data_IF_928861889046
#
_entry.id   IF_928861889046
#
_cell.length_a   1.000
_cell.length_b   1.000
_cell.length_c   1.000
_cell.angle_alpha   90.00
_cell.angle_beta   90.00
_cell.angle_gamma   90.00
#
_symmetry.space_group_name_H-M   'P 1'
#
loop_
_entity.id
_entity.type
_entity.pdbx_description
1 polymer ?
#
# COMPACT_ATOMS: atom_id res chain seq x y z
N UNK A 1 -23.23 15.90 -21.89
CA UNK A 1 -22.62 14.68 -21.46
C UNK A 1 -21.46 14.32 -21.92
N UNK A 2 -20.46 14.33 -20.90
CA UNK A 2 -18.81 14.39 -21.23
C UNK A 2 -18.92 13.11 -22.72
N UNK A 3 -17.78 13.13 -23.27
CA UNK A 3 -17.41 12.34 -24.70
C UNK A 3 -16.60 10.59 -23.96
N UNK A 4 -16.39 10.70 -22.99
CA UNK A 4 -15.60 9.85 -22.30
C UNK A 4 -16.30 9.22 -21.04
N UNK A 5 -17.15 9.71 -20.17
CA UNK A 5 -18.03 9.39 -19.22
C UNK A 5 -17.00 9.62 -17.65
N UNK A 6 -16.15 10.54 -17.94
CA UNK A 6 -15.16 11.04 -17.21
C UNK A 6 -15.94 12.07 -15.94
N UNK A 7 -16.80 12.15 -16.10
CA UNK A 7 -17.53 13.30 -14.80
C UNK A 7 -17.52 12.66 -13.65
N UNK A 8 -17.75 11.71 -13.67
CA UNK A 8 -17.42 10.52 -12.24
C UNK A 8 -16.65 9.95 -11.80
N UNK A 9 -15.92 10.03 -12.77
CA UNK A 9 -14.36 9.14 -13.07
C UNK A 9 -12.96 9.41 -13.94
N UNK A 10 -12.00 9.47 -13.53
CA UNK A 10 -10.58 9.88 -13.70
C UNK A 10 -9.97 11.26 -13.59
N UNK A 11 -10.54 11.67 -12.44
CA UNK A 11 -10.58 12.85 -11.91
C UNK A 11 -8.88 13.04 -11.49
N UNK A 12 -8.04 11.92 -11.33
CA UNK A 12 -6.75 11.77 -10.83
C UNK A 12 -5.75 12.82 -11.76
N UNK A 13 -5.54 13.23 -12.68
CA UNK A 13 -5.02 14.12 -13.86
C UNK A 13 -5.72 15.58 -13.71
N UNK A 14 -6.53 15.85 -13.04
CA UNK A 14 -7.27 17.04 -12.93
C UNK A 14 -6.81 18.04 -12.33
N UNK A 15 -6.61 19.38 -12.38
CA UNK A 15 -6.10 20.25 -11.56
C UNK A 15 -6.79 20.65 -9.88
N UNK A 16 -6.14 20.28 -8.69
CA UNK A 16 -6.60 21.05 -7.67
C UNK A 16 -6.81 22.58 -7.76
N UNK A 17 -8.64 22.56 -7.22
CA UNK A 17 -9.35 24.26 -7.13
C UNK A 17 -8.61 24.59 -5.78
N UNK A 18 -8.45 25.71 -6.63
CA UNK A 18 -7.85 27.16 -5.48
C UNK A 18 -8.81 26.86 -3.73
N UNK A 19 -9.78 26.79 -4.03
CA UNK A 19 -10.91 26.44 -2.32
C UNK A 19 -10.09 24.83 -1.85
N UNK A 20 -9.96 23.90 -2.55
CA UNK A 20 -9.63 22.90 -2.24
C UNK A 20 -7.62 22.97 -2.05
N UNK A 21 -7.12 23.90 -2.77
CA UNK A 21 -5.79 23.49 -2.14
C UNK A 21 -4.92 24.80 -1.26
N UNK A 22 -6.28 25.66 -0.64
CA UNK A 22 -5.93 26.19 0.41
C UNK A 22 -6.68 25.44 1.72
N UNK A 23 -7.08 24.94 2.06
CA UNK A 23 -7.71 23.70 2.56
C UNK A 23 -6.48 23.09 2.91
N UNK A 24 -5.87 22.49 1.91
CA UNK A 24 -4.48 21.21 1.81
C UNK A 24 -3.35 22.27 2.84
N UNK A 25 -3.34 23.04 2.16
CA UNK A 25 -2.54 24.35 2.77
C UNK A 25 -2.34 23.71 4.43
N UNK A 26 -3.37 24.29 4.34
CA UNK A 26 -3.78 24.71 6.49
C UNK A 26 -3.89 23.31 6.90
N UNK A 27 -4.21 22.25 6.34
CA UNK A 27 -3.99 20.51 6.95
C UNK A 27 -2.20 20.42 6.97
N UNK A 28 -1.42 20.55 6.50
CA UNK A 28 -0.18 20.63 6.21
C UNK A 28 0.52 21.42 7.17
N UNK A 29 0.26 23.03 7.73
CA UNK A 29 0.45 23.20 8.36
C UNK A 29 0.19 23.02 10.00
N UNK A 30 -1.04 22.59 10.07
CA UNK A 30 -1.66 22.03 11.07
C UNK A 30 -1.09 20.62 11.60
N UNK A 31 -0.66 19.59 10.70
CA UNK A 31 0.22 18.40 10.67
C UNK A 31 1.76 18.64 11.18
N UNK A 32 2.35 19.73 10.31
CA UNK A 32 3.70 19.78 10.92
C UNK A 32 3.75 21.05 12.30
N UNK A 33 2.75 21.59 13.10
CA UNK A 33 2.74 21.82 13.92
C UNK A 33 2.75 20.58 14.78
N UNK A 34 2.01 19.66 14.63
CA UNK A 34 2.06 18.38 15.64
C UNK A 34 3.19 17.50 15.10
N UNK A 35 3.79 18.16 14.51
CA UNK A 35 5.27 16.62 14.31
C UNK A 35 4.57 15.87 13.10
N UNK A 36 3.97 15.94 12.48
CA UNK A 36 3.25 14.69 11.53
C UNK A 36 4.07 15.45 10.05
N UNK A 37 5.11 14.44 9.84
CA UNK A 37 5.47 14.89 8.24
C UNK A 37 4.49 14.22 7.50
N UNK A 38 3.51 14.97 6.59
CA UNK A 38 2.60 15.21 5.49
C UNK A 38 3.31 15.73 4.49
N UNK A 39 3.35 14.90 3.03
CA UNK A 39 4.01 15.34 1.79
C UNK A 39 3.43 15.35 0.86
N UNK A 40 2.67 14.28 0.43
CA UNK A 40 2.21 14.05 -0.81
C UNK A 40 0.59 14.32 -0.67
N UNK A 41 0.20 15.10 -1.68
CA UNK A 41 -1.14 15.44 -1.81
C UNK A 41 -1.46 15.49 -3.75
N UNK A 42 -2.59 15.15 -3.64
CA UNK A 42 -3.34 14.68 -5.39
C UNK A 42 -4.74 14.29 -5.23
N UNK A 43 -4.92 14.56 -6.36
CA UNK A 43 -6.78 13.98 -6.81
C UNK A 43 -6.57 12.60 -7.04
N UNK A 44 -8.14 11.98 -6.89
CA UNK A 44 -7.78 10.46 -6.69
C UNK A 44 -8.77 10.48 -7.71
N UNK A 45 -9.57 9.48 -8.16
CA UNK A 45 -10.15 9.14 -9.53
C UNK A 45 -11.61 9.93 -9.41
N UNK A 46 -12.15 9.51 -8.03
CA UNK A 46 -13.72 10.16 -7.99
C UNK A 46 -14.01 11.82 -8.04
N UNK A 47 -14.45 12.51 -8.11
CA UNK A 47 -14.48 14.08 -8.59
C UNK A 47 -14.82 14.30 -6.79
N UNK A 48 -14.12 15.42 -6.48
CA UNK A 48 -13.67 15.98 -5.20
C UNK A 48 -13.21 14.79 -4.06
N UNK A 49 -12.39 13.69 -4.39
CA UNK A 49 -11.38 12.50 -3.59
C UNK A 49 -9.78 12.59 -3.95
N UNK A 50 -9.52 12.91 -2.46
CA UNK A 50 -7.39 13.39 -2.75
C UNK A 50 -7.08 12.42 -1.76
N UNK A 51 -6.15 12.16 -1.96
CA UNK A 51 -4.93 11.46 -1.26
C UNK A 51 -4.31 12.44 -0.13
N UNK A 52 -3.65 12.09 0.90
CA UNK A 52 -2.32 12.48 1.56
C UNK A 52 -1.64 11.26 1.96
N UNK A 53 0.05 11.19 2.11
CA UNK A 53 0.75 10.71 2.30
C UNK A 53 1.66 11.39 3.46
N UNK A 54 1.94 10.92 4.16
CA UNK A 54 2.87 11.08 5.39
C UNK A 54 4.02 10.19 4.93
N UNK A 55 5.54 10.73 5.70
CA UNK A 55 6.68 10.14 5.35
C UNK A 55 6.49 9.07 6.31
N UNK A 56 7.05 7.75 5.87
CA UNK A 56 6.67 6.69 7.13
C UNK A 56 7.87 6.92 8.21
N UNK A 57 7.15 5.90 9.38
CA UNK A 57 8.26 6.07 10.25
C UNK A 57 7.87 4.86 11.02
N UNK A 58 8.22 4.47 12.19
CA UNK A 58 8.43 3.11 13.00
C UNK A 58 6.44 3.39 13.08
N UNK A 59 5.94 1.78 13.38
CA UNK A 59 4.93 1.65 13.09
C UNK A 59 3.78 2.71 14.08
N UNK A 60 4.02 1.81 15.64
CA UNK A 60 3.54 2.96 16.71
C UNK A 60 2.97 3.95 16.43
N UNK A 61 4.14 4.80 15.64
CA UNK A 61 3.78 6.72 16.21
C UNK A 61 3.21 6.28 14.25
N UNK A 62 3.26 6.33 13.30
CA UNK A 62 2.56 5.87 12.08
C UNK A 62 1.18 5.99 12.54
N UNK A 63 0.61 5.09 13.12
CA UNK A 63 -0.76 4.12 13.74
C UNK A 63 -1.03 5.54 14.23
N UNK A 64 -0.85 6.37 15.43
CA UNK A 64 -1.16 7.48 15.77
C UNK A 64 -1.17 8.76 15.20
N UNK A 65 -0.54 8.87 14.58
CA UNK A 65 -0.40 10.06 13.45
C UNK A 65 -1.68 9.99 12.45
N UNK A 66 -1.81 8.75 12.09
CA UNK A 66 -2.95 8.74 11.49
C UNK A 66 -3.96 8.92 12.07
N UNK A 67 -4.35 8.50 13.17
CA UNK A 67 -5.30 9.46 13.87
C UNK A 67 -5.40 10.85 14.07
N UNK A 68 -4.40 11.20 14.39
CA UNK A 68 -4.59 12.88 14.39
C UNK A 68 -4.46 13.71 12.98
N UNK A 69 -4.24 12.84 11.88
CA UNK A 69 -4.53 13.12 10.75
C UNK A 69 -5.87 12.93 10.47
N UNK A 70 -6.53 12.24 10.56
CA UNK A 70 -8.05 12.09 10.44
C UNK A 70 -8.48 13.47 11.25
N UNK A 71 -8.36 13.04 12.20
CA UNK A 71 -9.03 14.66 12.85
C UNK A 71 -8.53 16.05 12.43
N UNK A 72 -7.37 15.92 12.32
CA UNK A 72 -7.29 17.33 12.02
C UNK A 72 -7.37 17.40 10.25
N UNK A 73 -7.69 16.41 9.13
CA UNK A 73 -9.04 16.79 8.46
C UNK A 73 -10.14 17.51 8.09
N UNK A 74 -10.92 16.11 9.48
CA UNK A 74 -12.22 16.72 9.63
C UNK A 74 -12.50 18.20 10.52
N UNK A 75 -11.63 18.71 11.59
CA UNK A 75 -11.71 20.01 11.92
C UNK A 75 -10.97 21.00 10.62
N UNK A 76 -10.27 20.90 9.97
CA UNK A 76 -10.00 21.56 9.17
C UNK A 76 -10.92 22.16 7.52
N UNK A 77 -11.34 20.85 7.34
CA UNK A 77 -12.84 21.66 6.80
C UNK A 77 -13.98 21.97 7.11
N UNK A 78 -13.66 21.76 8.28
CA UNK A 78 -15.22 22.31 8.99
C UNK A 78 -14.76 23.84 8.55
N UNK A 79 -13.52 24.26 8.93
CA UNK A 79 -12.76 25.82 8.85
C UNK A 79 -13.03 26.61 7.38
N UNK A 80 -13.20 25.83 6.39
CA UNK A 80 -13.29 26.09 4.99
C UNK A 80 -14.66 25.47 4.23
N UNK A 81 -15.71 25.75 5.42
CA UNK A 81 -17.10 25.77 4.82
C UNK A 81 -17.21 23.50 4.27
N UNK A 82 -16.19 22.91 4.44
CA UNK A 82 -15.98 21.56 3.91
C UNK A 82 -16.35 20.69 4.83
N UNK A 83 -17.05 19.26 4.40
CA UNK A 83 -16.87 17.86 4.88
C UNK A 83 -16.26 16.85 4.83
N UNK A 84 -15.02 16.66 5.64
CA UNK A 84 -14.22 15.46 4.96
C UNK A 84 -14.98 13.93 5.31
N UNK A 85 -15.56 13.64 4.42
CA UNK A 85 -15.94 12.30 3.77
C UNK A 85 -14.84 11.15 4.68
N UNK A 86 -14.61 10.49 5.62
CA UNK A 86 -14.18 9.79 5.88
C UNK A 86 -14.49 7.91 5.64
N UNK A 87 -15.66 7.98 4.99
CA UNK A 87 -16.36 6.66 4.88
C UNK A 87 -15.63 6.13 3.71
N UNK A 88 -16.27 4.71 3.92
CA UNK A 88 -15.33 3.90 2.81
C UNK A 88 -15.77 3.95 1.45
N UNK A 89 -16.92 4.04 1.51
CA UNK A 89 -17.85 4.21 0.23
C UNK A 89 -19.20 5.28 0.76
N UNK A 90 -18.62 6.67 0.45
CA UNK A 90 -19.27 7.52 0.69
C UNK A 90 -20.82 7.82 -0.60
N UNK A 91 -20.71 7.41 -1.96
CA UNK A 91 -21.32 7.43 -2.98
C UNK A 91 -21.23 6.20 -3.24
N UNK A 92 -22.54 5.45 -3.86
CA UNK A 92 -22.98 4.69 -4.36
C UNK A 92 -22.85 4.74 -6.22
N UNK A 93 -22.30 3.47 -6.63
CA UNK A 93 -21.41 3.77 -7.61
C UNK A 93 -20.07 4.89 -8.62
N UNK A 94 -20.02 5.45 -7.33
CA UNK A 94 -18.29 6.07 -7.13
C UNK A 94 -17.21 4.94 -6.56
N UNK A 95 -16.45 5.72 -7.26
CA UNK A 95 -15.24 4.78 -5.85
C UNK A 95 -14.60 5.11 -4.92
N UNK A 96 -14.67 4.08 -3.70
CA UNK A 96 -14.17 4.13 -2.59
C UNK A 96 -13.00 4.77 -2.15
N UNK A 97 -13.08 4.73 -0.71
CA UNK A 97 -11.43 5.29 -0.06
C UNK A 97 -11.06 4.43 0.75
N UNK A 98 -9.37 3.78 0.80
CA UNK A 98 -9.36 3.39 1.09
C UNK A 98 -7.97 4.04 1.74
N UNK A 99 -7.03 2.73 2.94
CA UNK A 99 -5.89 3.22 3.15
C UNK A 99 -4.82 2.32 2.90
N UNK A 100 -3.96 2.73 2.52
CA UNK A 100 -2.54 1.68 1.48
C UNK A 100 -1.27 1.72 2.93
N UNK A 101 -1.31 0.75 3.61
CA UNK A 101 -0.70 0.42 4.43
C UNK A 101 0.96 0.15 3.99
N UNK A 102 2.15 0.81 3.87
CA UNK A 102 3.78 0.52 3.38
C UNK A 102 3.79 -0.14 4.66
N UNK A 103 4.27 -1.64 4.81
CA UNK A 103 4.59 -2.28 5.72
C UNK A 103 6.04 -2.88 5.51
N UNK A 104 7.14 -2.26 6.26
CA UNK A 104 8.53 -2.89 5.92
C UNK A 104 9.18 -3.79 7.33
N UNK A 105 10.35 -4.32 7.01
CA UNK A 105 10.94 -4.76 8.50
C UNK A 105 12.51 -4.47 8.12
N UNK A 106 13.11 -3.39 9.44
CA UNK A 106 14.76 -3.12 9.65
C UNK A 106 14.61 -3.61 11.26
N UNK A 107 16.32 -3.67 10.99
CA UNK A 107 17.02 -4.05 11.98
C UNK A 107 18.51 -2.78 12.04
N UNK A 108 18.68 -2.67 13.34
CA UNK A 108 18.95 -1.77 13.47
C UNK A 108 20.90 -2.20 12.70
N UNK A 109 21.25 -1.10 11.98
CA UNK A 109 22.55 -1.68 11.15
C UNK A 109 22.68 -2.25 9.61
N UNK A 110 21.61 -2.54 9.40
CA UNK A 110 20.97 -3.43 8.46
C UNK A 110 19.85 -2.87 7.45
N UNK A 111 19.42 -1.99 7.75
CA UNK A 111 18.48 -0.74 6.88
C UNK A 111 17.32 -1.41 6.49
N UNK A 112 16.84 -1.62 5.48
CA UNK A 112 15.75 -2.14 5.66
C UNK A 112 15.87 -3.54 4.41
N UNK A 113 15.08 -4.65 5.99
CA UNK A 113 15.40 -6.17 5.55
C UNK A 113 14.64 -6.72 4.55
N UNK A 114 13.68 -6.03 4.09
CA UNK A 114 12.79 -6.61 2.28
C UNK A 114 13.62 -6.03 1.19
N UNK A 115 14.80 -5.17 1.15
CA UNK A 115 15.53 -5.14 0.33
C UNK A 115 16.04 -6.10 -0.50
N UNK A 116 15.63 -6.40 -1.51
CA UNK A 116 16.33 -7.82 -2.49
C UNK A 116 17.63 -7.23 -2.76
N UNK A 117 17.66 -5.85 -2.95
CA UNK A 117 18.96 -5.20 -3.58
C UNK A 117 19.07 -5.65 -5.41
N UNK A 118 21.00 -5.85 -5.39
CA UNK A 118 21.04 -5.88 -7.53
C UNK A 118 20.85 -7.46 -7.61
N UNK A 119 20.54 -8.31 -6.40
CA UNK A 119 20.94 -10.11 -6.87
C UNK A 119 19.68 -10.52 -5.75
N UNK A 120 18.75 -10.46 -5.83
CA UNK A 120 18.06 -10.83 -5.07
C UNK A 120 18.12 -12.50 -4.79
N UNK A 121 18.07 -13.46 -6.06
CA UNK A 121 18.32 -14.70 -5.41
C UNK A 121 19.43 -15.23 -4.53
N UNK A 122 20.63 -14.03 -4.41
CA UNK A 122 21.40 -14.36 -3.30
C UNK A 122 20.99 -13.94 -2.07
N UNK A 123 20.38 -13.29 -1.89
CA UNK A 123 20.28 -12.26 -0.91
C UNK A 123 19.38 -13.32 0.32
N UNK A 124 19.99 -13.83 0.91
CA UNK A 124 19.42 -15.00 1.83
C UNK A 124 18.43 -14.50 3.00
N UNK A 125 19.09 -13.05 3.70
CA UNK A 125 18.05 -12.49 4.76
C UNK A 125 17.06 -11.99 3.76
N UNK A 126 16.80 -11.45 2.49
CA UNK A 126 15.54 -10.87 2.33
C UNK A 126 14.53 -12.16 1.89
N UNK A 127 15.05 -12.89 1.32
CA UNK A 127 14.79 -14.17 0.59
C UNK A 127 14.01 -15.27 1.97
N UNK A 128 14.46 -14.87 3.43
CA UNK A 128 14.01 -15.91 4.46
C UNK A 128 13.13 -14.76 4.69
N UNK A 129 12.98 -13.78 5.14
CA UNK A 129 12.44 -12.98 5.45
C UNK A 129 10.86 -12.80 4.67
N UNK A 130 10.93 -12.95 3.35
CA UNK A 130 10.14 -12.41 2.03
C UNK A 130 9.19 -13.79 2.44
N UNK A 131 9.67 -15.61 2.70
CA UNK A 131 9.06 -16.66 2.65
C UNK A 131 8.33 -16.71 3.97
N UNK A 132 9.14 -16.13 5.49
CA UNK A 132 8.11 -16.06 6.45
C UNK A 132 7.04 -15.45 6.14
N UNK A 133 7.09 -14.12 5.39
CA UNK A 133 5.78 -13.11 5.22
C UNK A 133 4.89 -13.36 4.69
N UNK A 134 5.24 -14.44 3.51
CA UNK A 134 3.98 -15.05 2.47
C UNK A 134 3.66 -16.14 3.50
N UNK A 135 4.43 -17.21 4.34
CA UNK A 135 3.92 -18.08 5.64
C UNK A 135 2.88 -17.78 5.89
N UNK A 136 3.40 -16.17 6.72
CA UNK A 136 2.89 -16.35 8.08
C UNK A 136 0.70 -15.76 6.98
N UNK A 137 1.16 -14.50 5.69
CA UNK A 137 -0.11 -14.29 5.19
C UNK A 137 -0.85 -15.12 4.64
N UNK A 138 -0.32 -16.56 4.10
CA UNK A 138 -1.28 -17.42 3.65
C UNK A 138 -1.76 -17.91 5.14
N UNK A 139 -1.27 -18.33 5.64
CA UNK A 139 -1.60 -19.37 7.10
C UNK A 139 -2.98 -18.89 7.82
N UNK A 140 -2.95 -17.09 7.49
CA UNK A 140 -3.41 -16.28 8.63
C UNK A 140 -4.21 -15.43 8.00
N UNK A 141 -4.61 -16.01 7.03
CA UNK A 141 -5.25 -15.00 5.55
C UNK A 141 -6.44 -14.44 6.27
N UNK A 142 -7.39 -15.34 7.48
CA UNK A 142 -8.57 -14.87 7.66
C UNK A 142 -8.56 -13.95 8.91
N UNK A 143 -7.62 -13.89 10.09
CA UNK A 143 -6.56 -12.66 10.71
C UNK A 143 -6.57 -11.41 9.78
N UNK A 144 -5.84 -11.69 9.09
CA UNK A 144 -5.65 -10.47 8.30
C UNK A 144 -7.04 -9.82 7.82
N UNK A 145 -8.16 -10.76 7.26
CA UNK A 145 -9.60 -10.43 6.41
C UNK A 145 -10.27 -9.89 8.01
N UNK A 146 -10.64 -10.52 8.66
CA UNK A 146 -11.15 -10.26 9.86
C UNK A 146 -10.55 -8.51 10.60
N UNK A 147 -9.56 -8.38 10.54
CA UNK A 147 -9.01 -7.02 11.08
C UNK A 147 -9.48 -5.78 10.37
N UNK A 148 -9.54 -6.14 8.80
CA UNK A 148 -10.50 -4.96 7.91
C UNK A 148 -11.68 -5.25 7.48
N UNK A 149 -12.62 -6.08 8.34
CA UNK A 149 -14.10 -6.32 8.55
C UNK A 149 -14.83 -5.25 8.61
N UNK A 150 -15.47 -3.82 8.70
CA UNK A 150 -16.30 -3.34 8.42
C UNK A 150 -17.44 -3.20 7.56
N UNK A 151 -18.96 -2.76 7.87
CA UNK A 151 -19.89 -2.90 6.73
C UNK A 151 -19.38 -1.90 5.47
N UNK A 152 -18.83 -0.55 5.58
CA UNK A 152 -18.62 -0.03 4.82
C UNK A 152 -17.33 -0.37 3.47
N UNK A 153 -16.66 -0.70 4.64
CA UNK A 153 -15.53 -1.21 3.84
C UNK A 153 -15.58 -3.35 2.74
N UNK A 154 -16.55 -3.68 3.11
CA UNK A 154 -17.56 -4.75 2.70
C UNK A 154 -17.79 -4.22 1.27
N UNK A 155 -18.76 -3.27 0.92
CA UNK A 155 -19.15 -2.40 -0.03
C UNK A 155 -18.10 -1.60 -0.80
N UNK A 156 -16.99 -1.24 -0.29
CA UNK A 156 -15.34 -1.09 -1.23
C UNK A 156 -14.96 -1.93 -1.55
N UNK A 157 -14.08 -3.50 -1.15
CA UNK A 157 -13.75 -4.33 -1.66
C UNK A 157 -14.17 -5.15 -2.77
N UNK A 158 -13.36 -4.84 -3.81
CA UNK A 158 -13.57 -5.67 -5.02
C UNK A 158 -14.55 -4.97 -5.95
N UNK A 159 -14.40 -3.14 -5.59
CA UNK A 159 -15.33 -2.61 -6.59
C UNK A 159 -14.38 -1.67 -6.91
N UNK A 160 -14.65 -1.11 -8.22
CA UNK A 160 -14.23 -0.16 -8.72
C UNK A 160 -12.16 -0.67 -8.53
N UNK A 161 -11.46 0.59 -8.64
CA UNK A 161 -10.44 0.87 -8.05
C UNK A 161 -9.88 -0.16 -6.38
N UNK A 162 -10.77 -0.99 -5.73
CA UNK A 162 -10.34 -1.48 -4.62
C UNK A 162 -10.10 -2.53 -5.19
N UNK A 163 -8.99 -3.03 -3.97
CA UNK A 163 -8.48 -4.75 -4.02
C UNK A 163 -9.60 -5.99 -3.45
N UNK A 164 -9.37 -6.78 -3.88
CA UNK A 164 -10.05 -7.96 -3.87
C UNK A 164 -10.57 -7.77 -1.97
N UNK A 165 -11.32 -8.78 -2.00
CA UNK A 165 -11.82 -9.11 -0.51
C UNK A 165 -11.14 -10.21 0.36
N UNK A 166 -10.81 -11.25 -0.87
CA UNK A 166 -9.87 -12.56 -0.24
C UNK A 166 -8.45 -11.86 -0.44
N UNK A 167 -7.72 -12.02 0.82
CA UNK A 167 -6.63 -11.72 0.73
C UNK A 167 -5.56 -12.99 0.52
N UNK A 168 -4.52 -12.12 -0.73
CA UNK A 168 -3.47 -12.66 -1.44
C UNK A 168 -2.63 -12.03 -1.34
N UNK A 169 -1.42 -12.59 -1.71
CA UNK A 169 -0.31 -11.52 -2.17
C UNK A 169 0.21 -11.70 -3.68
N UNK A 170 1.02 -10.46 -4.41
CA UNK A 170 1.28 -10.39 -4.85
C UNK A 170 2.70 -9.63 -4.75
N UNK A 171 3.82 -10.84 -5.72
CA UNK A 171 5.29 -10.13 -5.63
C UNK A 171 5.74 -9.88 -6.57
N UNK A 172 5.00 -9.90 -7.98
CA UNK A 172 5.81 -9.69 -9.32
C UNK A 172 6.56 -11.18 -10.30
N UNK A 173 6.67 -10.60 -11.29
CA UNK A 173 7.07 -11.36 -12.15
C UNK A 173 8.81 -12.43 -11.93
N UNK A 174 9.06 -11.14 -11.22
CA UNK A 174 10.92 -11.14 -10.85
C UNK A 174 10.72 -12.51 -9.00
N UNK A 175 10.08 -12.37 -8.64
CA UNK A 175 10.19 -13.07 -7.04
C UNK A 175 9.45 -13.48 -7.51
N UNK A 176 8.21 -14.01 -8.72
CA UNK A 176 7.75 -15.30 -8.17
C UNK A 176 8.85 -16.32 -9.27
N UNK A 177 9.53 -15.68 -10.22
CA UNK A 177 10.68 -16.91 -11.05
C UNK A 177 11.40 -16.87 -10.12
N UNK A 178 12.04 -16.44 -9.15
CA UNK A 178 12.70 -16.64 -8.02
C UNK A 178 12.33 -17.36 -7.11
N UNK A 179 11.29 -17.29 -6.59
CA UNK A 179 10.51 -18.62 -5.51
C UNK A 179 10.45 -20.28 -6.61
N UNK A 180 9.68 -20.00 -7.51
CA UNK A 180 9.82 -20.99 -8.52
C UNK A 180 10.88 -22.07 -8.59
N UNK A 181 12.26 -21.40 -8.75
CA UNK A 181 13.31 -21.87 -8.37
C UNK A 181 13.93 -22.13 -7.73
N UNK A 182 13.47 -21.90 -6.62
CA UNK A 182 13.90 -22.48 -5.30
C UNK A 182 13.22 -23.72 -4.83
N UNK A 183 11.95 -23.81 -4.82
CA UNK A 183 11.31 -24.73 -4.85
C UNK A 183 11.35 -26.28 -6.14
N UNK A 184 11.81 -25.32 -7.22
CA UNK A 184 12.01 -26.68 -8.08
C UNK A 184 13.97 -27.46 -7.59
N UNK A 185 14.40 -26.83 -6.63
CA UNK A 185 15.29 -27.03 -6.69
C UNK A 185 16.40 -26.84 -7.10
N UNK A 186 16.61 -25.94 -8.59
CA UNK A 186 17.23 -25.44 -9.64
C UNK A 186 18.53 -24.96 -9.53
N UNK A 187 19.51 -24.82 -9.86
CA UNK A 187 21.15 -23.50 -10.00
C UNK A 187 20.28 -22.47 -10.52
N UNK A 188 20.96 -21.68 -9.49
CA UNK A 188 20.85 -20.29 -9.53
C UNK A 188 21.00 -19.33 -11.07
N UNK A 189 19.97 -19.21 -11.74
CA UNK A 189 19.93 -18.34 -13.13
C UNK A 189 19.80 -17.37 -12.69
N UNK A 190 20.65 -16.16 -13.01
CA UNK A 190 20.36 -15.03 -12.97
C UNK A 190 19.32 -14.37 -13.68
N UNK A 191 18.09 -14.08 -12.34
CA UNK A 191 16.58 -13.55 -12.96
C UNK A 191 17.15 -11.82 -12.99
N UNK A 192 17.03 -11.50 -14.23
CA UNK A 192 17.20 -10.10 -14.84
C UNK A 192 15.55 -9.38 -14.57
N UNK A 193 15.84 -7.91 -14.61
CA UNK A 193 14.98 -7.16 -14.64
C UNK A 193 14.36 -7.15 -15.74
N UNK A 194 13.09 -7.59 -16.45
CA UNK A 194 12.65 -7.21 -17.59
C UNK A 194 12.71 -5.99 -18.08
N UNK A 195 13.00 -5.47 -19.58
CA UNK A 195 12.96 -3.77 -20.09
C UNK A 195 12.11 -4.22 -21.21
N UNK A 196 11.36 -3.11 -21.20
CA UNK A 196 10.18 -3.14 -22.75
C UNK A 196 11.17 -2.38 -23.87
N UNK A 197 11.35 -3.38 -24.50
CA UNK A 197 12.05 -2.39 -26.21
C UNK A 197 10.77 -2.09 -27.41
N UNK A 198 10.46 -0.74 -27.36
CA UNK A 198 9.31 -0.67 -28.09
C UNK A 198 9.73 -0.47 -29.72
N UNK A 199 11.03 -1.53 -29.81
CA UNK A 199 11.85 -1.31 -31.43
C UNK A 199 12.16 0.18 -31.85
N UNK A 200 12.10 1.46 -31.13
CA UNK A 200 12.94 2.70 -31.50
C UNK A 200 14.06 3.00 -30.70
N UNK A 201 14.85 2.93 -32.12
CA UNK A 201 16.16 3.36 -31.72
C UNK A 201 17.13 4.04 -30.84
N UNK A 202 16.19 5.31 -30.94
CA UNK A 202 16.20 6.67 -30.17
C UNK A 202 15.59 6.84 -28.90
N UNK A 203 15.14 5.63 -27.98
CA UNK A 203 14.60 6.08 -27.36
C UNK A 203 15.05 4.50 -26.24
N UNK A 204 14.91 5.12 -24.83
CA UNK A 204 15.87 4.35 -24.08
C UNK A 204 14.79 3.00 -23.50
N UNK A 205 15.87 1.87 -23.37
CA UNK A 205 15.21 0.78 -22.79
C UNK A 205 14.41 1.51 -21.30
N UNK A 206 13.42 0.98 -20.97
CA UNK A 206 12.69 1.17 -19.80
C UNK A 206 12.33 0.18 -19.13
N UNK A 207 12.67 -0.10 -17.87
CA UNK A 207 12.41 -1.49 -16.93
C UNK A 207 10.81 -1.85 -17.22
N UNK A 208 10.80 -2.81 -16.70
CA UNK A 208 9.11 -3.11 -16.97
C UNK A 208 8.49 -2.95 -15.94
N UNK A 209 7.64 -2.30 -15.88
CA UNK A 209 7.17 -2.09 -14.10
C UNK A 209 6.34 -3.34 -13.61
N UNK A 210 6.88 -3.65 -12.42
CA UNK A 210 6.71 -4.68 -11.69
C UNK A 210 5.46 -4.93 -10.85
N UNK A 211 5.32 -3.29 -10.28
CA UNK A 211 3.65 -3.08 -9.97
C UNK A 211 2.23 -3.32 -9.79
N UNK A 212 1.72 -3.73 -8.98
CA UNK A 212 0.37 -4.38 -9.31
C UNK A 212 -0.30 -2.59 -9.46
N UNK A 213 -0.27 -1.99 -10.12
CA UNK A 213 -1.19 -1.09 -10.13
C UNK A 213 -2.84 -1.26 -10.79
N UNK A 214 -3.31 -2.33 -11.35
CA UNK A 214 -4.43 -2.90 -11.05
C UNK A 214 -4.91 -3.39 -10.00
N UNK A 215 -4.25 -3.60 -8.57
CA UNK A 215 -4.53 -3.98 -7.39
C UNK A 215 -5.63 -5.11 -7.24
N UNK A 216 -4.82 -6.79 -8.21
CA UNK A 216 -5.10 -7.89 -8.20
C UNK A 216 -5.65 -8.28 -6.95
N UNK A 217 -4.06 -8.13 -6.05
CA UNK A 217 -4.11 -8.30 -4.93
C UNK A 217 -4.30 -7.32 -3.53
N UNK A 218 -4.77 -7.46 -2.11
CA UNK A 218 -4.87 -6.40 -1.31
C UNK A 218 -3.40 -6.52 -0.56
N UNK A 219 -2.15 -7.50 -0.69
CA UNK A 219 -1.12 -7.09 -0.30
C UNK A 219 -0.49 -7.76 -1.12
N UNK A 220 0.60 -6.63 -1.54
CA UNK A 220 1.46 -6.77 -2.29
C UNK A 220 3.45 -5.94 -1.97
N UNK A 221 4.11 -6.90 -2.72
CA UNK A 221 4.93 -6.50 -2.76
C UNK A 221 5.62 -5.01 -3.87
N UNK A 222 6.24 -4.24 -3.19
CA UNK A 222 6.53 -2.89 -3.95
C UNK A 222 8.09 -2.41 -4.05
N UNK A 223 8.51 -3.21 -4.42
CA UNK A 223 10.33 -3.14 -4.37
C UNK A 223 11.10 -3.15 -3.07
N UNK A 224 10.58 -2.89 -2.11
CA UNK A 224 11.42 -3.18 -0.32
C UNK A 224 10.45 -3.27 0.33
N UNK A 225 9.17 -3.37 0.61
CA UNK A 225 7.96 -2.95 1.49
C UNK A 225 7.09 -3.97 0.67
N UNK A 226 6.21 -4.02 1.42
CA UNK A 226 4.72 -4.98 1.34
C UNK A 226 3.55 -3.39 1.71
N UNK A 227 2.87 -3.93 0.73
CA UNK A 227 1.19 -2.67 0.55
C UNK A 227 0.08 -3.17 1.02
N UNK A 228 -0.30 -3.09 2.38
CA UNK A 228 -1.77 -3.96 2.80
C UNK A 228 -2.60 -2.62 2.28
N UNK A 229 -3.85 -2.83 1.22
CA UNK A 229 -4.70 -2.12 0.25
C UNK A 229 -6.04 -2.11 1.22
N UNK A 230 -6.05 -3.41 2.11
CA UNK A 230 -7.31 -3.44 2.20
C UNK A 230 -8.38 -2.69 3.34
N UNK A 231 -7.24 -2.23 4.01
CA UNK A 231 -7.71 -0.93 5.30
C UNK A 231 -9.02 0.38 4.70
N UNK A 232 -9.89 0.15 5.76
CA UNK A 232 -10.93 1.46 4.96
C UNK A 232 -10.42 2.66 5.52
N UNK A 233 -11.06 3.75 4.82
CA UNK A 233 -10.45 5.00 5.32
C UNK A 233 -11.15 5.58 6.59
N UNK A 234 -12.23 5.06 6.97
CA UNK A 234 -12.52 5.31 8.21
C UNK A 234 -12.33 4.59 9.46
N UNK A 235 -10.86 3.55 8.96
CA UNK A 235 -10.93 2.80 10.11
C UNK A 235 -9.17 3.33 10.67
N UNK A 236 -8.80 2.58 12.17
CA UNK A 236 -7.59 2.97 12.37
C UNK A 236 -6.72 1.42 11.77
N UNK A 237 -5.09 1.91 11.32
CA UNK A 237 -4.56 1.19 10.95
C UNK A 237 -3.95 0.22 11.88
N UNK A 238 -4.05 0.38 13.38
CA UNK A 238 -3.26 -0.15 14.91
C UNK A 238 -4.02 -1.57 14.27
N UNK A 239 -5.00 -2.11 14.47
CA UNK A 239 -5.44 -3.48 14.25
C UNK A 239 -5.13 -4.21 13.06
N UNK A 240 -5.34 -3.83 12.40
CA UNK A 240 -4.65 -4.81 11.33
C UNK A 240 -2.88 -5.15 11.31
N UNK A 241 -2.44 -3.75 11.88
CA UNK A 241 -1.04 -3.81 11.65
C UNK A 241 -0.83 -4.72 12.73
N UNK A 242 -1.06 -4.57 13.69
CA UNK A 242 -1.07 -5.85 15.11
C UNK A 242 -0.96 -6.78 14.30
N UNK A 243 -2.15 -7.43 13.75
CA UNK A 243 -2.41 -8.72 13.23
C UNK A 243 -1.24 -8.98 12.22
N UNK A 244 -0.66 -8.19 11.34
CA UNK A 244 0.39 -8.21 10.54
C UNK A 244 1.31 -8.81 11.32
N UNK A 245 1.90 -8.00 12.28
CA UNK A 245 3.63 -8.41 12.94
C UNK A 245 3.25 -8.85 13.51
N UNK A 246 2.02 -10.01 14.18
CA UNK A 246 2.10 -10.96 15.33
C UNK A 246 1.88 -12.06 14.14
N UNK A 247 1.11 -12.00 13.25
CA UNK A 247 1.54 -13.38 12.81
C UNK A 247 2.86 -13.42 11.67
N UNK A 248 3.35 -12.57 11.12
CA UNK A 248 5.06 -12.62 10.81
C UNK A 248 5.94 -13.05 11.85
N UNK A 249 5.42 -12.87 12.98
CA UNK A 249 6.71 -12.83 14.11
C UNK A 249 6.61 -14.45 14.34
N UNK A 250 5.84 -14.76 14.26
CA UNK A 250 5.23 -16.14 15.04
C UNK A 250 5.66 -16.73 13.54
N UNK A 251 5.82 -16.94 12.29
CA UNK A 251 6.23 -17.67 10.97
C UNK A 251 7.98 -17.50 11.12
N UNK A 252 8.28 -16.39 11.76
CA UNK A 252 9.71 -16.13 12.28
C UNK A 252 10.32 -16.92 13.23
N UNK A 253 9.65 -16.75 13.93
CA UNK A 253 10.02 -17.72 15.21
C UNK A 253 10.07 -19.56 14.76
N UNK A 254 8.98 -19.84 13.67
CA UNK A 254 9.35 -21.50 13.33
C UNK A 254 10.55 -21.45 12.09
N UNK A 255 10.35 -20.73 11.59
CA UNK A 255 11.72 -20.62 10.79
C UNK A 255 13.46 -20.48 10.92
N UNK A 256 13.08 -19.66 12.73
CA UNK A 256 14.59 -19.62 13.71
C UNK A 256 14.94 -21.18 13.83
N UNK A 257 13.51 -21.49 14.35
CA UNK A 257 13.39 -23.09 15.21
C UNK A 257 14.37 -23.93 14.22
N UNK A 258 13.92 -23.82 12.77
CA UNK A 258 14.37 -24.68 11.96
C UNK A 258 16.15 -24.58 11.26
N UNK A 259 16.47 -23.78 11.66
CA UNK A 259 17.47 -22.80 11.40
C UNK A 259 18.55 -23.15 12.41
N UNK A 260 17.78 -23.11 13.63
CA UNK A 260 18.83 -23.84 14.81
C UNK A 260 19.21 -25.45 14.77
#
# INVERSE_FOLDING_TARGET
VPPKHQQMEDHYFGSIKDRVLEFMVDVDEALWKLGIPAKTRHNEVAPGQFEIAPIFESQNLAVDHNMLVMEVLRKTANKHDMVCLLHEKPFSGMNGSGKHNNWSLSAPGYGSLLNPGSSPQENAIFLTLLCATIKAVDEHADLLRASVAKSGNEHRLGAHEAPPAIISIFLGDLLDEIIEQIEKGGTKKACTQKTINIGVDTLPMFPLDASDRNRTSPFAFTGNKFEFRAVGSSQTCAWPMTVLNTIVAESLDEICTILE
#
